data_IF_424146728278
#
_entry.id   IF_424146728278
#
_cell.length_a   1.000
_cell.length_b   1.000
_cell.length_c   1.000
_cell.angle_alpha   90.00
_cell.angle_beta   90.00
_cell.angle_gamma   90.00
#
_symmetry.space_group_name_H-M   'P 1'
#
loop_
_entity.id
_entity.type
_entity.pdbx_description
1 polymer ?
#
# COMPACT_ATOMS: atom_id res chain seq x y z
N UNK A 1 60.22 -89.47 8.79
CA UNK A 1 58.61 -89.64 9.20
C UNK A 1 58.51 -88.22 9.53
N UNK A 2 58.65 -87.57 10.62
CA UNK A 2 58.64 -86.48 11.10
C UNK A 2 58.21 -85.23 10.11
N UNK A 3 59.63 -84.82 9.44
CA UNK A 3 60.12 -83.90 8.81
C UNK A 3 58.91 -83.83 7.29
N UNK A 4 58.94 -84.91 7.03
CA UNK A 4 57.42 -84.95 6.00
C UNK A 4 56.07 -84.60 5.88
N UNK A 5 55.59 -85.18 7.73
CA UNK A 5 54.71 -84.12 8.06
C UNK A 5 54.41 -82.72 8.36
N UNK A 6 55.59 -82.25 8.78
CA UNK A 6 55.51 -81.07 9.38
C UNK A 6 55.84 -80.56 7.84
N UNK A 7 56.33 -80.87 6.74
CA UNK A 7 56.65 -80.18 5.43
C UNK A 7 54.91 -80.08 4.72
N UNK A 8 54.41 -81.31 4.91
CA UNK A 8 53.38 -80.96 4.10
C UNK A 8 51.96 -80.40 4.98
N UNK A 9 52.39 -80.11 6.48
CA UNK A 9 51.24 -79.08 7.34
C UNK A 9 51.53 -77.51 6.86
N UNK A 10 53.19 -77.46 6.24
CA UNK A 10 53.63 -76.42 6.51
C UNK A 10 53.20 -76.02 4.41
N UNK A 11 53.53 -76.94 3.53
CA UNK A 11 52.42 -76.94 2.40
C UNK A 11 51.52 -76.53 2.53
N UNK A 12 50.30 -77.60 3.08
CA UNK A 12 48.86 -77.51 3.00
C UNK A 12 48.67 -75.67 3.98
N UNK A 13 49.21 -74.86 4.73
CA UNK A 13 49.02 -74.19 5.26
C UNK A 13 49.90 -72.76 4.59
N UNK A 14 50.78 -72.62 3.95
CA UNK A 14 50.76 -72.32 2.86
C UNK A 14 50.10 -71.80 1.32
N UNK A 15 49.21 -72.95 1.09
CA UNK A 15 48.60 -72.25 -0.28
C UNK A 15 47.08 -71.82 0.54
N UNK A 16 46.51 -72.29 1.53
CA UNK A 16 45.79 -71.75 2.51
C UNK A 16 45.91 -70.04 2.23
N UNK A 17 47.04 -69.95 3.27
CA UNK A 17 47.22 -68.53 3.61
C UNK A 17 47.59 -67.89 2.08
N UNK A 18 47.87 -68.21 1.12
CA UNK A 18 47.66 -67.94 -0.50
C UNK A 18 46.66 -67.39 -0.86
N UNK A 19 45.68 -68.64 -0.67
CA UNK A 19 44.40 -68.18 -0.73
C UNK A 19 43.81 -66.53 -0.10
N UNK A 20 43.95 -67.16 1.21
CA UNK A 20 43.16 -65.85 1.72
C UNK A 20 43.98 -64.98 1.73
N UNK A 21 45.04 -64.43 1.02
CA UNK A 21 45.62 -63.01 0.77
C UNK A 21 44.87 -63.30 -0.77
N UNK A 22 44.94 -63.86 -1.31
CA UNK A 22 44.05 -63.61 -2.47
C UNK A 22 42.48 -62.90 -2.75
N UNK A 23 42.21 -63.64 -1.78
CA UNK A 23 40.51 -63.54 -1.06
C UNK A 23 40.42 -62.17 -0.43
N UNK A 24 41.57 -61.74 0.23
CA UNK A 24 41.04 -60.19 0.95
C UNK A 24 41.52 -59.49 0.19
N UNK A 25 42.61 -59.53 -1.05
CA UNK A 25 42.96 -58.66 -2.17
C UNK A 25 41.54 -58.62 -2.66
N UNK A 26 40.58 -59.34 -3.17
CA UNK A 26 39.44 -59.19 -4.18
C UNK A 26 38.71 -58.46 -3.09
N UNK A 27 38.63 -59.12 -1.55
CA UNK A 27 37.33 -58.08 -0.94
C UNK A 27 38.23 -56.82 -0.75
N UNK A 28 39.13 -56.35 -0.44
CA UNK A 28 39.53 -55.26 -0.51
C UNK A 28 39.04 -54.44 -1.98
N UNK A 29 39.11 -54.74 -3.14
CA UNK A 29 38.72 -54.22 -4.21
C UNK A 29 37.17 -53.79 -4.03
N UNK A 30 36.08 -55.26 -4.12
CA UNK A 30 34.81 -54.67 -3.72
C UNK A 30 34.93 -53.79 -2.86
N UNK A 31 35.12 -53.40 -1.46
CA UNK A 31 34.82 -53.14 -0.60
C UNK A 31 35.06 -51.56 -1.57
N UNK A 32 36.26 -51.14 -1.78
CA UNK A 32 36.62 -49.80 -2.34
C UNK A 32 35.85 -49.75 -3.35
N UNK A 33 35.42 -50.40 -4.41
CA UNK A 33 34.55 -50.31 -5.34
C UNK A 33 33.07 -49.74 -4.71
N UNK A 34 32.72 -50.59 -4.04
CA UNK A 34 31.53 -50.18 -3.50
C UNK A 34 31.50 -48.71 -2.18
N UNK A 35 32.31 -48.42 -1.58
CA UNK A 35 32.81 -47.13 -1.21
C UNK A 35 33.04 -45.91 -1.92
N UNK A 36 33.97 -46.06 -3.25
CA UNK A 36 33.42 -45.32 -4.22
C UNK A 36 32.68 -45.20 -4.82
N UNK A 37 31.40 -45.75 -5.06
CA UNK A 37 30.35 -46.21 -5.60
C UNK A 37 29.24 -45.07 -5.05
N UNK A 38 29.12 -45.41 -3.28
CA UNK A 38 28.29 -44.95 -2.40
C UNK A 38 28.73 -43.02 -2.43
N UNK A 39 29.92 -42.90 -2.34
CA UNK A 39 30.74 -41.70 -2.09
C UNK A 39 30.16 -41.14 -2.98
N UNK A 40 30.60 -41.28 -4.67
CA UNK A 40 29.68 -40.40 -5.92
C UNK A 40 28.24 -40.52 -5.90
N UNK A 41 27.60 -41.41 -5.60
CA UNK A 41 26.41 -41.05 -5.45
C UNK A 41 25.69 -39.97 -4.12
N UNK A 42 26.11 -40.20 -2.71
CA UNK A 42 26.13 -38.85 -1.76
C UNK A 42 26.81 -37.47 -2.25
N UNK A 43 27.80 -37.83 -3.16
CA UNK A 43 28.30 -36.14 -3.83
C UNK A 43 27.42 -35.74 -5.17
N UNK A 44 26.55 -36.78 -5.38
CA UNK A 44 25.24 -36.11 -6.93
C UNK A 44 24.20 -36.22 -5.93
N UNK A 45 23.85 -36.56 -4.93
CA UNK A 45 22.99 -36.40 -3.93
C UNK A 45 23.15 -35.00 -3.61
N UNK A 46 24.11 -34.03 -3.39
CA UNK A 46 24.43 -33.15 -1.95
C UNK A 46 23.87 -31.91 -3.32
N UNK A 47 25.15 -32.47 -4.35
CA UNK A 47 24.70 -31.55 -5.96
C UNK A 47 23.71 -31.25 -6.26
N UNK A 48 22.77 -31.81 -6.23
CA UNK A 48 20.80 -32.15 -6.12
C UNK A 48 20.58 -31.08 -5.23
N UNK A 49 20.90 -31.12 -4.46
CA UNK A 49 19.86 -31.06 -3.02
C UNK A 49 20.78 -29.45 -3.16
N UNK A 50 21.70 -29.08 -3.83
CA UNK A 50 22.49 -27.70 -3.69
C UNK A 50 21.99 -27.14 -4.36
N UNK A 51 21.52 -27.47 -5.61
CA UNK A 51 20.48 -26.55 -6.59
C UNK A 51 19.59 -26.71 -6.92
N UNK A 52 18.72 -27.30 -5.56
CA UNK A 52 17.37 -27.36 -5.27
C UNK A 52 17.29 -26.48 -4.12
N UNK A 53 18.00 -25.74 -3.61
CA UNK A 53 18.32 -25.22 -2.41
C UNK A 53 17.99 -23.95 -3.21
N UNK A 54 19.45 -23.52 -4.00
CA UNK A 54 19.64 -22.73 -4.55
C UNK A 54 18.29 -21.88 -5.63
N UNK A 55 17.96 -22.57 -6.10
CA UNK A 55 16.31 -22.40 -6.73
C UNK A 55 15.42 -21.99 -5.93
N UNK A 56 15.48 -23.05 -4.84
CA UNK A 56 14.57 -22.22 -3.57
C UNK A 56 14.46 -21.18 -3.11
N UNK A 57 15.99 -20.38 -2.90
CA UNK A 57 16.03 -19.65 -2.09
C UNK A 57 15.83 -18.17 -3.29
N UNK A 58 16.23 -18.54 -4.58
CA UNK A 58 15.84 -17.55 -5.60
C UNK A 58 14.19 -17.17 -5.96
N UNK A 59 13.76 -18.31 -5.56
CA UNK A 59 11.92 -18.22 -5.78
C UNK A 59 11.68 -17.13 -4.32
N UNK A 60 12.52 -17.66 -3.55
CA UNK A 60 11.88 -16.79 -1.74
C UNK A 60 11.93 -15.41 -2.44
N UNK A 61 13.37 -14.91 -2.71
CA UNK A 61 13.70 -13.93 -2.91
C UNK A 61 12.72 -12.97 -3.59
N UNK A 62 12.38 -13.29 -4.65
CA UNK A 62 11.49 -13.19 -6.16
C UNK A 62 10.24 -12.98 -5.13
N UNK A 63 9.58 -13.69 -4.78
CA UNK A 63 8.73 -13.76 -3.91
C UNK A 63 8.55 -12.62 -2.81
N UNK A 64 9.64 -12.44 -2.73
CA UNK A 64 9.18 -11.15 -1.05
C UNK A 64 9.99 -9.87 -2.11
N UNK A 65 10.38 -9.91 -2.90
CA UNK A 65 10.70 -8.78 -4.13
C UNK A 65 9.22 -8.34 -4.57
N UNK A 66 8.88 -9.01 -5.42
CA UNK A 66 6.65 -9.17 -6.23
C UNK A 66 5.82 -8.89 -5.11
N UNK A 67 6.22 -9.16 -3.27
CA UNK A 67 5.50 -8.94 -2.63
C UNK A 67 5.88 -7.24 -2.08
N UNK A 68 7.15 -6.86 -2.10
CA UNK A 68 7.31 -5.24 -1.69
C UNK A 68 6.77 -4.20 -3.19
N UNK A 69 6.66 -5.09 -4.31
CA UNK A 69 6.26 -4.05 -5.34
C UNK A 69 4.69 -4.06 -5.01
N UNK A 70 4.02 -5.11 -4.81
CA UNK A 70 2.32 -4.68 -4.60
C UNK A 70 2.10 -3.55 -3.35
N UNK A 71 2.91 -4.22 -2.30
CA UNK A 71 3.23 -3.18 -1.21
C UNK A 71 3.08 -1.56 -1.13
N UNK A 72 4.47 -1.67 -2.59
CA UNK A 72 4.42 -0.22 -3.20
C UNK A 72 3.51 0.67 -3.55
N UNK A 73 2.44 -0.36 -4.91
CA UNK A 73 1.76 -0.30 -5.50
C UNK A 73 0.43 0.09 -4.95
N UNK A 74 0.19 -0.73 -3.95
CA UNK A 74 -1.06 -0.47 -3.01
C UNK A 74 -0.94 0.92 -2.01
N UNK A 75 0.17 1.13 -1.32
CA UNK A 75 0.58 2.92 -0.83
C UNK A 75 0.18 3.74 -1.87
N UNK A 76 1.14 3.92 -3.06
CA UNK A 76 0.68 4.55 -4.41
C UNK A 76 -1.10 4.97 -4.48
N UNK A 77 -1.29 3.41 -4.37
CA UNK A 77 -2.83 3.65 -4.88
C UNK A 77 -3.74 4.48 -3.77
N UNK A 78 -3.43 4.42 -2.27
CA UNK A 78 -3.83 5.31 -1.63
C UNK A 78 -3.23 6.58 -1.35
N UNK A 79 -2.23 6.98 -1.44
CA UNK A 79 -2.02 8.70 -1.89
C UNK A 79 -2.75 9.04 -3.16
N UNK A 80 -2.75 8.38 -4.02
CA UNK A 80 -4.13 8.60 -5.68
C UNK A 80 -5.28 8.96 -4.65
N UNK A 81 -5.87 7.71 -4.46
CA UNK A 81 -6.98 8.21 -3.72
C UNK A 81 -7.44 9.45 -2.79
N UNK A 82 -6.79 9.53 -1.77
CA UNK A 82 -6.77 10.55 -0.88
C UNK A 82 -6.26 12.13 -1.95
N UNK A 83 -5.35 12.34 -2.66
CA UNK A 83 -5.19 13.50 -3.73
C UNK A 83 -6.21 13.39 -4.22
N UNK A 84 -6.84 12.76 -5.12
CA UNK A 84 -8.37 12.93 -5.68
C UNK A 84 -9.48 13.34 -4.76
N UNK A 85 -9.42 13.24 -3.75
CA UNK A 85 -10.36 13.51 -2.77
C UNK A 85 -10.48 14.80 -2.16
N UNK A 86 -9.24 15.16 -1.99
CA UNK A 86 -9.04 16.52 -1.82
C UNK A 86 -9.12 17.46 -2.30
N UNK A 87 -8.49 16.99 -4.01
CA UNK A 87 -8.84 18.65 -4.75
C UNK A 87 -10.01 18.71 -5.18
N UNK A 88 -10.51 17.37 -5.15
CA UNK A 88 -12.33 17.15 -5.67
C UNK A 88 -12.85 18.10 -4.59
N UNK A 89 -12.55 17.95 -3.21
CA UNK A 89 -13.17 18.98 -1.60
C UNK A 89 -12.91 20.40 -2.09
N UNK A 90 -10.98 20.41 -2.72
CA UNK A 90 -10.99 21.59 -2.70
C UNK A 90 -11.53 22.61 -4.05
N UNK A 91 -12.01 22.05 -4.85
CA UNK A 91 -12.55 22.54 -5.90
C UNK A 91 -14.41 22.62 -5.99
N UNK A 92 -14.64 21.60 -4.87
CA UNK A 92 -16.04 22.34 -4.88
C UNK A 92 -15.91 23.34 -3.98
N UNK A 93 -15.32 23.76 -2.94
CA UNK A 93 -15.28 24.71 -2.09
C UNK A 93 -15.00 26.20 -3.06
N UNK A 94 -13.78 26.31 -4.06
CA UNK A 94 -12.87 26.50 -4.40
C UNK A 94 -14.41 27.97 -4.99
N UNK A 95 -14.68 29.19 -4.73
CA UNK A 95 -15.01 30.09 -5.59
C UNK A 95 -16.80 30.25 -5.16
N UNK A 96 -17.08 29.02 -3.46
CA UNK A 96 -18.24 29.57 -3.15
C UNK A 96 -18.68 30.68 -2.61
N UNK A 97 -17.94 31.98 -2.51
CA UNK A 97 -17.48 33.09 -1.51
C UNK A 97 -18.15 34.15 -2.47
N UNK A 98 -17.36 33.93 -3.91
CA UNK A 98 -17.62 34.20 -5.15
C UNK A 98 -19.28 34.54 -5.45
N UNK A 99 -19.68 32.93 -5.36
CA UNK A 99 -21.20 32.69 -6.08
C UNK A 99 -21.98 33.43 -5.16
N UNK A 100 -21.94 33.73 -3.40
CA UNK A 100 -22.69 34.17 -2.63
C UNK A 100 -22.63 35.43 -2.79
N UNK A 101 -21.45 36.28 -2.91
CA UNK A 101 -21.24 37.92 -3.42
C UNK A 101 -21.79 38.35 -4.61
N UNK A 102 -21.80 37.38 -5.48
CA UNK A 102 -22.75 37.90 -6.78
C UNK A 102 -23.73 37.49 -6.31
N UNK A 103 -24.79 36.28 -6.03
CA UNK A 103 -25.64 36.16 -6.05
C UNK A 103 -26.58 36.85 -4.56
N UNK A 104 -25.52 38.02 -3.61
CA UNK A 104 -26.24 38.95 -2.48
C UNK A 104 -26.54 40.08 -3.15
N UNK A 105 -25.61 40.62 -4.37
CA UNK A 105 -25.48 41.77 -4.94
C UNK A 105 -26.35 41.98 -6.45
N UNK A 106 -27.23 41.01 -6.99
CA UNK A 106 -28.47 40.49 -7.65
C UNK A 106 -29.91 41.40 -7.15
N UNK A 107 -30.18 42.20 -7.33
CA UNK A 107 -31.55 42.92 -7.24
C UNK A 107 -33.03 41.99 -7.83
N UNK A 108 -34.32 41.91 -7.63
CA UNK A 108 -35.21 41.01 -8.56
C UNK A 108 -35.62 39.41 -8.27
N UNK A 109 -36.60 39.41 -8.89
CA UNK A 109 -37.60 38.24 -8.46
C UNK A 109 -36.43 37.09 -9.47
N UNK A 110 -35.78 36.95 -10.48
CA UNK A 110 -35.09 36.17 -11.30
C UNK A 110 -33.83 35.08 -10.16
N UNK A 111 -33.78 36.09 -9.20
CA UNK A 111 -33.07 35.77 -8.11
C UNK A 111 -33.23 34.25 -7.16
N UNK A 112 -34.24 33.96 -7.20
CA UNK A 112 -34.88 32.99 -5.97
C UNK A 112 -34.96 31.34 -6.96
N UNK A 113 -35.38 30.80 -7.90
CA UNK A 113 -35.54 29.99 -8.39
C UNK A 113 -34.45 29.09 -8.85
N UNK A 114 -33.46 29.48 -10.22
CA UNK A 114 -32.24 29.11 -10.85
C UNK A 114 -30.86 29.27 -9.86
N UNK A 115 -31.05 30.04 -8.94
CA UNK A 115 -29.92 30.22 -7.83
C UNK A 115 -30.15 29.22 -7.40
N UNK A 116 -31.23 28.69 -6.44
CA UNK A 116 -31.33 27.88 -5.43
C UNK A 116 -31.24 26.63 -6.15
N UNK A 117 -31.54 26.26 -7.20
CA UNK A 117 -31.15 24.69 -7.63
C UNK A 117 -29.37 24.55 -8.26
N UNK A 118 -28.77 25.89 -8.01
CA UNK A 118 -27.23 25.44 -8.76
C UNK A 118 -26.76 25.64 -7.15
N UNK A 119 -27.37 26.37 -6.23
CA UNK A 119 -26.79 25.97 -5.11
C UNK A 119 -26.85 24.86 -3.72
N UNK A 120 -28.26 24.43 -4.46
CA UNK A 120 -28.52 23.00 -3.92
C UNK A 120 -27.67 21.79 -4.45
N UNK A 121 -27.16 22.18 -5.35
CA UNK A 121 -26.21 21.28 -6.27
C UNK A 121 -25.06 21.34 -6.08
N UNK A 122 -24.94 22.64 -5.80
CA UNK A 122 -23.15 22.88 -4.90
C UNK A 122 -22.93 22.76 -3.74
N UNK A 123 -23.97 22.79 -3.16
CA UNK A 123 -24.52 21.87 -1.25
C UNK A 123 -24.12 20.26 -1.24
N UNK A 124 -24.66 19.73 -2.05
CA UNK A 124 -24.51 18.29 -2.54
C UNK A 124 -23.24 18.22 -3.38
N UNK A 125 -22.83 18.76 -3.62
CA UNK A 125 -21.50 18.41 -4.97
C UNK A 125 -20.64 18.27 -3.19
N UNK A 126 -20.75 19.55 -2.50
CA UNK A 126 -19.46 19.70 -0.90
C UNK A 126 -19.43 18.72 -0.30
N UNK A 127 -21.04 18.69 -0.08
CA UNK A 127 -21.14 17.31 1.27
C UNK A 127 -20.37 15.74 0.51
N UNK A 128 -20.90 15.46 -1.03
CA UNK A 128 -20.01 14.50 -1.22
C UNK A 128 -18.98 14.35 -1.39
N UNK A 129 -17.97 15.45 -1.51
CA UNK A 129 -16.84 16.02 -1.70
C UNK A 129 -16.29 15.63 0.01
N UNK A 130 -16.91 16.01 0.36
CA UNK A 130 -16.49 16.49 2.02
C UNK A 130 -16.41 14.94 2.41
N UNK A 131 -17.63 13.96 2.38
CA UNK A 131 -17.75 12.69 2.63
C UNK A 131 -16.49 11.96 1.82
N UNK A 132 -16.69 12.14 0.54
CA UNK A 132 -15.23 11.54 0.06
C UNK A 132 -13.56 11.63 0.67
N UNK A 133 -13.36 12.92 0.96
CA UNK A 133 -12.29 13.13 1.60
C UNK A 133 -12.03 13.05 3.44
N UNK A 134 -13.48 12.67 4.20
CA UNK A 134 -13.17 12.08 5.49
C UNK A 134 -12.60 11.69 5.66
N UNK A 135 -12.06 10.07 5.48
CA UNK A 135 -11.30 9.25 5.84
C UNK A 135 -9.83 9.67 6.05
N UNK A 136 -9.33 11.22 5.29
CA UNK A 136 -8.17 11.84 5.07
C UNK A 136 -8.29 12.84 5.83
N UNK A 137 -9.54 13.35 6.29
CA UNK A 137 -9.32 14.75 6.82
C UNK A 137 -9.40 14.45 8.43
N UNK A 138 -8.33 15.30 9.40
CA UNK A 138 -8.47 15.58 10.63
C UNK A 138 -9.73 15.83 11.19
N UNK A 139 -9.73 15.21 12.68
CA UNK A 139 -11.32 16.16 13.30
C UNK A 139 -11.59 17.10 13.52
N UNK A 140 -10.71 17.97 13.79
CA UNK A 140 -10.48 19.60 13.33
C UNK A 140 -10.90 20.13 12.34
N UNK A 141 -10.19 19.64 11.19
CA UNK A 141 -10.78 20.26 9.73
C UNK A 141 -12.23 19.65 9.45
N UNK A 142 -12.52 18.91 9.72
CA UNK A 142 -14.16 17.73 9.39
C UNK A 142 -14.97 18.91 9.84
N UNK A 143 -14.77 19.42 11.54
CA UNK A 143 -15.60 20.58 11.88
C UNK A 143 -15.37 21.84 11.46
N UNK A 144 -14.53 22.12 11.28
CA UNK A 144 -14.48 23.79 10.30
C UNK A 144 -14.94 23.60 8.97
N UNK A 145 -14.82 22.21 7.94
CA UNK A 145 -15.64 22.07 7.26
C UNK A 145 -17.44 22.09 7.10
N UNK A 146 -17.58 21.38 8.25
CA UNK A 146 -19.35 20.89 9.18
C UNK A 146 -19.61 22.41 9.08
N UNK A 147 -18.82 23.72 9.64
CA UNK A 147 -18.94 24.94 9.93
C UNK A 147 -19.34 25.58 9.38
N UNK A 148 -18.43 25.71 7.65
CA UNK A 148 -18.55 26.42 6.66
C UNK A 148 -19.69 25.94 5.89
N UNK A 149 -20.04 24.53 5.73
CA UNK A 149 -21.54 24.06 4.74
C UNK A 149 -22.78 24.27 5.79
N UNK A 150 -22.74 24.88 7.22
CA UNK A 150 -23.51 25.34 8.00
C UNK A 150 -24.01 27.18 7.52
N UNK A 151 -22.94 27.38 7.28
CA UNK A 151 -22.64 29.00 7.15
C UNK A 151 -22.93 29.23 5.63
N UNK A 152 -22.49 28.14 4.86
CA UNK A 152 -23.08 28.62 3.24
C UNK A 152 -24.73 28.39 3.36
N UNK A 153 -25.31 27.92 4.12
CA UNK A 153 -27.05 27.45 4.18
C UNK A 153 -27.78 28.76 4.95
N UNK A 154 -27.38 29.31 5.81
CA UNK A 154 -27.53 30.34 6.48
C UNK A 154 -27.27 31.69 5.65
N UNK A 155 -26.21 31.63 4.77
CA UNK A 155 -25.76 32.95 4.14
C UNK A 155 -27.01 32.97 2.89
N UNK A 156 -27.17 31.61 2.02
CA UNK A 156 -28.71 31.84 1.17
C UNK A 156 -29.46 31.32 1.43
N UNK A 157 -29.90 31.48 2.49
CA UNK A 157 -31.35 31.10 3.13
C UNK A 157 -31.73 32.96 3.50
N UNK A 158 -30.53 33.20 3.79
CA UNK A 158 -30.78 35.37 3.97
C UNK A 158 -31.22 35.74 2.92
N UNK A 159 -29.94 35.26 1.79
CA UNK A 159 -30.04 35.92 0.49
C UNK A 159 -31.33 35.46 -0.42
N UNK A 160 -31.96 34.58 -0.35
CA UNK A 160 -33.15 34.07 -0.86
C UNK A 160 -34.67 34.48 -0.31
N UNK A 161 -34.04 35.48 1.07
CA UNK A 161 -35.18 35.65 1.76
C UNK A 161 -36.28 34.80 2.42
N UNK A 162 -35.42 33.53 2.68
CA UNK A 162 -36.10 32.20 3.03
C UNK A 162 -35.98 32.19 4.84
N UNK A 163 -35.21 33.04 5.59
CA UNK A 163 -34.84 33.02 6.62
C UNK A 163 -34.97 34.60 7.25
N UNK A 164 -36.53 34.91 7.96
CA UNK A 164 -36.52 36.34 8.23
C UNK A 164 -35.09 36.94 9.44
N UNK A 165 -34.86 37.66 8.65
CA UNK A 165 -33.96 38.39 8.91
C UNK A 165 -33.82 39.71 8.92
N UNK A 166 -34.05 40.89 9.07
CA UNK A 166 -34.22 42.20 8.82
C UNK A 166 -32.76 42.54 9.14
N UNK A 167 -31.64 42.05 8.16
CA UNK A 167 -30.14 42.10 8.70
C UNK A 167 -29.72 43.37 7.95
N UNK A 168 -29.83 44.60 8.69
CA UNK A 168 -29.25 45.66 8.12
C UNK A 168 -28.39 45.48 6.95
N UNK A 169 -27.71 46.02 5.96
CA UNK A 169 -26.85 45.54 4.93
C UNK A 169 -25.86 45.51 5.71
N UNK A 170 -24.79 46.75 6.24
CA UNK A 170 -23.56 46.05 7.38
C UNK A 170 -23.44 44.94 8.02
N UNK A 171 -24.75 44.13 8.58
CA UNK A 171 -24.77 42.68 8.98
C UNK A 171 -24.67 41.58 7.90
N UNK A 172 -25.36 41.48 6.95
CA UNK A 172 -25.29 40.89 5.85
C UNK A 172 -23.39 41.07 5.45
N UNK A 173 -22.90 41.94 4.74
CA UNK A 173 -21.56 42.16 4.26
C UNK A 173 -20.85 41.80 5.53
N UNK A 174 -21.14 41.80 6.65
CA UNK A 174 -20.05 41.18 8.11
C UNK A 174 -20.70 39.48 7.99
N UNK A 175 -21.54 39.31 7.78
CA UNK A 175 -21.57 37.98 7.90
C UNK A 175 -20.59 36.73 5.84
N UNK A 176 -20.75 37.36 5.50
CA UNK A 176 -20.54 37.34 4.25
C UNK A 176 -18.06 37.57 3.89
N UNK A 177 -18.15 38.21 4.84
CA UNK A 177 -16.79 38.17 5.13
C UNK A 177 -16.12 37.51 5.78
N UNK A 178 -16.91 36.84 7.01
CA UNK A 178 -17.10 35.80 8.32
C UNK A 178 -17.02 34.59 7.08
N UNK A 179 -17.48 34.34 6.37
CA UNK A 179 -17.77 33.36 5.53
C UNK A 179 -16.55 33.51 4.28
N UNK A 180 -16.03 34.24 4.13
CA UNK A 180 -14.92 34.33 3.15
C UNK A 180 -13.77 33.99 3.63
N UNK A 181 -13.58 34.74 5.04
CA UNK A 181 -12.36 33.65 6.05
C UNK A 181 -12.76 32.36 5.93
N UNK A 182 -13.85 31.63 6.54
CA UNK A 182 -13.74 30.31 6.92
C UNK A 182 -13.68 29.60 5.01
N UNK A 183 -14.02 30.27 4.45
CA UNK A 183 -13.66 29.50 2.90
C UNK A 183 -12.07 29.67 2.79
N UNK A 184 -11.60 30.56 2.80
CA UNK A 184 -10.05 30.63 2.72
C UNK A 184 -9.41 30.04 3.85
N UNK A 185 -9.50 29.55 5.13
CA UNK A 185 -9.54 28.79 5.92
C UNK A 185 -8.97 27.47 5.62
N UNK A 186 -10.74 26.67 4.90
CA UNK A 186 -10.68 25.65 4.19
C UNK A 186 -9.44 24.98 2.92
N UNK A 187 -9.89 26.65 2.21
CA UNK A 187 -9.05 26.02 0.99
C UNK A 187 -7.46 26.01 1.14
N UNK A 188 -7.05 27.05 2.33
CA UNK A 188 -5.19 27.43 2.50
C UNK A 188 -5.09 25.86 2.81
N UNK A 189 -5.53 25.07 4.37
CA UNK A 189 -5.43 23.81 4.87
C UNK A 189 -5.61 22.80 3.84
N UNK A 190 -6.47 22.92 2.90
CA UNK A 190 -6.03 21.46 1.61
C UNK A 190 -5.47 21.59 0.65
N UNK A 191 -4.96 23.26 0.67
CA UNK A 191 -3.79 23.23 -0.72
C UNK A 191 -2.07 22.79 0.28
N UNK A 192 -2.93 22.86 1.55
CA UNK A 192 -1.15 22.58 2.28
C UNK A 192 -0.74 21.68 2.28
N UNK A 193 -2.14 20.63 2.40
CA UNK A 193 -1.88 19.46 2.22
C UNK A 193 -1.88 18.46 1.00
N UNK A 194 -2.23 19.51 -0.40
CA UNK A 194 -2.00 19.02 -1.50
C UNK A 194 -0.58 19.22 -1.71
N UNK A 195 -0.02 20.05 -1.05
CA UNK A 195 1.50 20.61 -1.20
C UNK A 195 2.61 19.34 -0.70
N UNK A 196 1.92 18.82 0.34
CA UNK A 196 3.01 18.30 1.02
C UNK A 196 3.02 16.70 0.42
N UNK A 197 1.59 16.53 0.01
CA UNK A 197 1.77 15.08 -0.61
C UNK A 197 2.19 15.25 -1.92
N UNK A 198 2.55 16.53 -2.65
CA UNK A 198 3.33 16.78 -4.05
C UNK A 198 4.59 16.47 -3.92
N UNK A 199 5.43 16.72 -2.25
CA UNK A 199 6.77 16.83 -1.93
C UNK A 199 6.81 15.04 -1.69
N UNK A 200 6.57 14.57 -1.54
CA UNK A 200 6.50 12.84 -0.95
C UNK A 200 6.57 11.68 -2.35
#
# INVERSE_FOLDING_TARGET
MAIEFLLSVIASSAGTAALLSGAALLFRKQISHWLSKDLERLKNQYAKDLEAYRVSLIAETERIKAHQEVKKAGALLVIERKYKALMELHDSVEGVAADLFSTASMKGVAKTTRYADATQERLKRIANAHSAARPFLTDAESVALTSLKKSVVQCYGIILGRTSFPAEQAEQDAMLEEFGRKEFAVLSSTTAKINEMAKA
#
